data_IF_353343186874
#
_entry.id   IF_353343186874
#
_cell.length_a   1.000
_cell.length_b   1.000
_cell.length_c   1.000
_cell.angle_alpha   90.00
_cell.angle_beta   90.00
_cell.angle_gamma   90.00
#
_symmetry.space_group_name_H-M   'P 1'
#
loop_
_entity.id
_entity.type
_entity.pdbx_description
1 polymer ?
#
# COMPACT_ATOMS: atom_id res chain seq x y z
N UNK A 1 27.17 -4.61 25.05
CA UNK A 1 26.92 -3.49 24.18
C UNK A 1 25.53 -3.57 23.49
N UNK A 2 24.85 -3.68 23.30
CA UNK A 2 23.78 -3.82 22.81
C UNK A 2 22.40 -2.75 22.53
N UNK A 3 22.29 -1.37 21.83
CA UNK A 3 20.93 -0.64 21.90
C UNK A 3 20.24 -0.52 20.41
N UNK A 4 19.51 -1.46 20.34
CA UNK A 4 18.22 -1.44 19.19
C UNK A 4 17.16 -0.83 19.92
N UNK A 5 17.09 0.63 19.31
CA UNK A 5 16.22 1.84 19.69
C UNK A 5 15.07 1.40 18.35
N UNK A 6 14.70 0.62 18.48
CA UNK A 6 13.43 0.51 17.85
C UNK A 6 12.35 1.39 17.97
N UNK A 7 12.10 2.58 17.69
CA UNK A 7 10.95 3.42 17.37
C UNK A 7 10.26 3.05 16.74
N UNK A 8 8.79 2.13 17.46
CA UNK A 8 7.49 1.87 16.89
C UNK A 8 6.76 2.66 16.86
N UNK A 9 6.85 4.19 16.08
CA UNK A 9 6.08 5.43 16.17
C UNK A 9 4.59 4.89 15.97
N UNK A 10 3.76 4.39 16.86
CA UNK A 10 2.28 3.91 16.23
C UNK A 10 1.82 4.89 15.95
N UNK A 11 0.94 5.01 14.63
CA UNK A 11 0.38 5.85 13.84
C UNK A 11 -1.31 5.51 14.21
N UNK A 12 -1.83 6.99 15.33
CA UNK A 12 -3.17 6.49 15.53
C UNK A 12 -3.90 7.15 14.57
N UNK A 13 -4.62 6.65 13.94
CA UNK A 13 -5.80 6.30 12.84
C UNK A 13 -6.54 4.82 12.68
N UNK A 14 -7.40 4.21 13.17
CA UNK A 14 -8.10 3.05 13.26
C UNK A 14 -9.21 3.50 11.83
N UNK A 15 -8.45 3.13 10.69
CA UNK A 15 -8.55 2.80 9.82
C UNK A 15 -8.42 1.56 9.48
N UNK A 16 -9.56 1.00 9.45
CA UNK A 16 -10.17 -0.84 9.27
C UNK A 16 -8.70 -1.49 7.88
N UNK A 17 -7.70 -1.70 8.60
CA UNK A 17 -6.49 -1.92 7.34
C UNK A 17 -6.40 -3.53 7.48
N UNK A 18 -7.14 -3.71 6.35
CA UNK A 18 -7.38 -5.38 6.14
C UNK A 18 -6.58 -6.08 5.25
N UNK A 19 -5.21 -5.25 5.08
CA UNK A 19 -4.52 -6.23 4.24
C UNK A 19 -2.95 -5.28 3.96
N UNK A 20 -2.11 -6.56 4.37
CA UNK A 20 -0.95 -5.66 4.71
C UNK A 20 -0.01 -6.58 3.46
N UNK A 21 0.81 -6.25 2.88
CA UNK A 21 1.87 -6.95 1.73
C UNK A 21 3.48 -6.01 2.20
N UNK A 22 4.01 -7.12 2.22
CA UNK A 22 5.85 -6.18 2.66
C UNK A 22 6.13 -7.12 1.40
N UNK A 23 7.39 -6.04 0.64
CA UNK A 23 8.34 -6.26 -0.34
C UNK A 23 9.75 -5.84 0.20
N UNK A 24 10.62 -6.11 -0.14
CA UNK A 24 12.18 -5.61 0.12
C UNK A 24 12.40 -5.93 -1.32
N UNK A 25 13.61 -4.99 -2.01
CA UNK A 25 13.93 -4.53 -3.19
C UNK A 25 15.04 -4.24 -3.17
N UNK A 26 16.29 -5.08 -3.02
CA UNK A 26 17.64 -4.17 -3.08
C UNK A 26 17.94 -3.66 -1.71
N UNK A 27 18.09 -2.59 -1.12
CA UNK A 27 18.11 -1.91 0.12
C UNK A 27 16.78 -1.59 0.75
N UNK A 28 15.88 -1.33 -0.17
CA UNK A 28 14.65 -0.94 0.21
C UNK A 28 13.20 -1.62 0.66
N UNK A 29 12.67 -1.02 1.40
CA UNK A 29 11.07 -2.02 1.96
C UNK A 29 10.42 -1.13 1.73
N UNK A 30 9.17 -1.98 0.96
CA UNK A 30 8.00 -1.37 0.47
C UNK A 30 6.82 -2.05 1.65
N UNK A 31 6.02 -1.56 1.93
CA UNK A 31 4.77 -1.28 2.23
C UNK A 31 3.23 -1.20 1.78
N UNK A 32 2.67 -2.22 1.33
CA UNK A 32 1.25 -1.45 0.94
C UNK A 32 0.04 -2.15 1.81
N UNK A 33 -0.90 -1.00 2.34
CA UNK A 33 -1.94 -0.97 3.39
C UNK A 33 -3.44 -0.92 2.39
N UNK A 34 -4.49 -1.64 2.61
CA UNK A 34 -5.47 -1.27 1.92
C UNK A 34 -6.51 -1.09 3.51
N UNK A 35 -6.66 0.28 2.68
CA UNK A 35 -7.68 1.19 4.35
C UNK A 35 -9.38 0.61 3.53
N UNK A 36 -9.77 1.23 4.05
CA UNK A 36 -11.46 1.20 3.83
C UNK A 36 -11.51 1.98 2.15
N UNK A 37 -11.08 3.06 2.06
CA UNK A 37 -11.70 3.89 0.69
C UNK A 37 -9.87 4.29 -0.20
N UNK A 38 -8.80 3.89 -0.01
CA UNK A 38 -7.61 3.69 -0.30
C UNK A 38 -6.96 2.73 -0.31
N UNK A 39 -5.94 3.14 -0.85
CA UNK A 39 -4.93 2.03 -1.17
C UNK A 39 -3.40 2.81 -0.99
N UNK A 40 -2.64 2.90 0.56
CA UNK A 40 -1.27 3.40 1.05
C UNK A 40 -0.21 2.46 0.80
N UNK A 41 0.57 3.23 -0.22
CA UNK A 41 1.74 2.66 -0.70
C UNK A 41 2.89 3.46 0.10
N UNK A 42 3.52 2.85 1.32
CA UNK A 42 5.00 3.95 1.90
C UNK A 42 5.83 2.80 1.53
N UNK A 43 7.16 3.60 1.86
CA UNK A 43 8.60 3.25 0.88
C UNK A 43 8.76 3.24 2.56
N UNK A 44 9.37 2.19 3.14
CA UNK A 44 10.08 2.07 4.55
C UNK A 44 11.37 2.21 4.67
N UNK A 45 12.12 2.53 3.60
CA UNK A 45 13.62 3.14 3.71
C UNK A 45 14.04 3.31 2.40
N UNK A 46 14.63 4.55 2.10
CA UNK A 46 15.05 5.49 0.97
C UNK A 46 15.88 6.45 1.53
N UNK A 47 16.29 7.96 0.39
CA UNK A 47 16.84 8.73 0.89
C UNK A 47 15.52 9.82 1.30
N UNK A 48 15.68 10.92 2.15
CA UNK A 48 15.19 11.51 2.72
C UNK A 48 13.77 12.04 2.10
N UNK A 49 13.87 12.16 0.38
CA UNK A 49 13.05 12.82 -0.03
C UNK A 49 12.16 11.28 -0.58
N UNK A 50 12.47 10.43 -0.75
CA UNK A 50 11.86 9.16 -1.15
C UNK A 50 10.85 8.67 -0.20
N UNK A 51 10.94 9.27 0.94
CA UNK A 51 10.27 8.78 2.76
C UNK A 51 8.81 9.22 2.52
N UNK A 52 7.69 8.53 2.42
CA UNK A 52 6.98 8.80 2.13
C UNK A 52 5.67 8.18 2.08
N UNK A 53 4.51 8.01 2.40
CA UNK A 53 3.01 6.99 1.85
C UNK A 53 2.57 7.74 1.08
N UNK A 54 2.19 7.17 -0.45
CA UNK A 54 1.55 7.57 -1.16
C UNK A 54 -0.05 7.27 -1.19
N UNK A 55 -1.11 7.64 -0.40
CA UNK A 55 -2.28 7.63 -0.25
C UNK A 55 -3.06 7.31 -1.82
N UNK A 56 -3.71 6.39 -2.71
CA UNK A 56 -4.33 6.23 -3.69
C UNK A 56 -5.56 5.86 -3.72
N UNK A 57 -6.95 6.89 -3.72
CA UNK A 57 -8.28 6.00 -3.52
C UNK A 57 -7.91 4.79 -5.16
N UNK A 58 -8.80 3.85 -4.45
CA UNK A 58 -9.37 2.66 -4.94
C UNK A 58 -9.73 3.01 -7.15
N UNK A 59 -10.21 3.80 -7.13
CA UNK A 59 -10.25 3.74 -8.31
C UNK A 59 -9.42 4.43 -9.15
N UNK A 60 -8.81 5.22 -8.79
CA UNK A 60 -7.43 5.74 -9.53
C UNK A 60 -6.31 4.81 -9.60
N UNK A 61 -6.27 3.93 -8.55
CA UNK A 61 -5.47 2.71 -8.98
C UNK A 61 -6.00 1.88 -10.54
N UNK A 62 -6.79 1.71 -10.07
CA UNK A 62 -7.73 0.87 -11.29
C UNK A 62 -7.84 1.09 -12.66
N UNK A 63 -7.45 2.72 -12.77
CA UNK A 63 -6.82 3.37 -13.94
C UNK A 63 -5.55 3.83 -14.42
N UNK A 64 -4.41 3.01 -12.93
CA UNK A 64 -3.37 4.25 -13.27
C UNK A 64 -2.09 2.53 -13.53
N UNK A 65 -1.81 2.60 -14.76
CA UNK A 65 -1.03 1.60 -15.06
C UNK A 65 0.22 2.19 -14.86
N UNK A 66 0.62 2.91 -14.72
CA UNK A 66 2.22 3.45 -13.90
C UNK A 66 1.98 2.48 -12.20
N UNK A 67 0.77 2.77 -11.41
CA UNK A 67 1.31 2.41 -10.24
C UNK A 67 0.87 0.78 -10.06
N UNK A 68 0.25 0.24 -11.16
CA UNK A 68 0.02 -1.03 -11.40
C UNK A 68 1.38 -1.52 -12.25
N UNK A 69 1.69 -1.42 -13.05
CA UNK A 69 3.51 -1.82 -13.43
C UNK A 69 4.80 -1.45 -11.94
N UNK A 70 4.31 -0.44 -11.38
CA UNK A 70 5.50 -0.56 -10.23
C UNK A 70 5.07 -1.62 -9.21
N UNK A 71 3.49 -1.68 -8.80
CA UNK A 71 3.39 -2.97 -7.83
C UNK A 71 3.86 -4.31 -8.16
N UNK A 72 3.37 -4.68 -9.77
CA UNK A 72 4.17 -5.45 -9.97
C UNK A 72 5.20 -5.95 -10.10
N UNK A 73 5.88 -5.03 -10.59
CA UNK A 73 7.99 -4.83 -10.57
C UNK A 73 8.48 -5.00 -9.18
N UNK A 74 7.41 -4.35 -7.99
CA UNK A 74 7.77 -4.66 -6.46
C UNK A 74 7.53 -5.71 -6.01
N UNK A 75 6.05 -6.28 -6.23
CA UNK A 75 5.29 -7.63 -5.05
C UNK A 75 5.15 -8.67 -6.06
N UNK A 76 5.74 -8.48 -7.42
CA UNK A 76 4.96 -9.59 -8.47
C UNK A 76 3.17 -9.57 -8.99
N UNK A 77 2.77 -10.07 -9.54
CA UNK A 77 2.23 -10.52 -10.47
C UNK A 77 0.64 -11.12 -9.46
N UNK A 78 1.32 -11.90 -8.50
CA UNK A 78 -0.03 -12.54 -7.43
C UNK A 78 -0.42 -11.29 -6.17
N UNK A 79 0.25 -10.47 -5.96
CA UNK A 79 -0.20 -8.92 -5.23
C UNK A 79 -0.54 -8.47 -6.25
N UNK A 80 -0.24 -7.73 -7.72
CA UNK A 80 -0.85 -7.35 -8.27
C UNK A 80 -2.21 -7.56 -8.44
N UNK A 81 -2.61 -8.92 -8.62
CA UNK A 81 -3.75 -9.19 -9.08
C UNK A 81 -4.66 -9.41 -7.78
N UNK A 82 -4.18 -9.37 -6.78
CA UNK A 82 -4.83 -9.30 -5.10
C UNK A 82 -5.97 -7.79 -4.78
N UNK A 83 -4.78 -6.93 -5.57
CA UNK A 83 -5.10 -5.25 -5.09
C UNK A 83 -5.65 -4.96 -6.29
N UNK A 84 -5.89 -5.56 -7.59
CA UNK A 84 -6.70 -5.62 -8.62
C UNK A 84 -8.18 -5.70 -7.79
N UNK A 85 -8.18 -6.91 -7.86
CA UNK A 85 -9.51 -8.20 -7.02
C UNK A 85 -10.51 -6.99 -5.65
N UNK A 86 -9.77 -6.56 -4.83
CA UNK A 86 -9.80 -6.05 -3.84
C UNK A 86 -10.33 -4.27 -4.09
N UNK A 87 -9.53 -3.62 -4.87
CA UNK A 87 -9.71 -2.22 -5.86
C UNK A 87 -11.16 -2.49 -6.41
N UNK A 88 -11.71 -3.63 -7.02
CA UNK A 88 -12.62 -3.70 -7.73
C UNK A 88 -14.37 -4.01 -6.96
N UNK A 89 -13.79 -4.78 -5.81
CA UNK A 89 -14.55 -5.33 -4.71
C UNK A 89 -14.98 -3.96 -4.22
N UNK A 90 -13.88 -3.16 -3.66
CA UNK A 90 -14.35 -1.75 -2.72
C UNK A 90 -14.82 -0.61 -3.79
N UNK A 91 -14.86 -0.01 -5.10
CA UNK A 91 -15.12 0.43 -5.62
C UNK A 91 -17.06 -0.05 -6.00
N UNK A 92 -16.88 -1.33 -6.30
CA UNK A 92 -18.57 -1.81 -6.37
C UNK A 92 -19.46 -1.52 -5.26
N UNK A 93 -18.64 -2.11 -4.17
CA UNK A 93 -19.14 -1.77 -2.90
C UNK A 93 -19.89 0.03 -2.41
N UNK A 94 -19.15 0.66 -3.07
CA UNK A 94 -19.21 2.04 -3.15
C UNK A 94 -20.05 2.49 -3.42
N UNK A 95 -20.99 1.49 -4.69
CA UNK A 95 -21.92 1.75 -5.34
C UNK A 95 -23.63 0.82 -5.47
N UNK A 96 -23.17 0.46 -3.89
CA UNK A 96 -24.57 -0.17 -3.25
C UNK A 96 -25.71 1.03 -3.14
N UNK A 97 -26.91 0.50 -2.72
CA UNK A 97 -28.39 1.22 -3.67
C UNK A 97 -28.53 2.17 -2.47
N UNK A 98 -28.49 3.66 -2.93
CA UNK A 98 -29.69 4.03 -2.53
C UNK A 98 -30.88 3.77 -1.92
#
# INVERSE_FOLDING_TARGET
MWRIRRLFRFFTGVDHTQRWHHATRGNERYSIELAETRIRFTRDTGTRESFGGNDMPYPRFLRSQKWQAHVREIFGDRVLEALLAAARERVGQAGGPT
#
